data_IF_540684774744
#
_entry.id   IF_540684774744
#
_cell.length_a   1.000
_cell.length_b   1.000
_cell.length_c   1.000
_cell.angle_alpha   90.00
_cell.angle_beta   90.00
_cell.angle_gamma   90.00
#
_symmetry.space_group_name_H-M   'P 1'
#
loop_
_entity.id
_entity.type
_entity.pdbx_description
1 polymer ?
#
# COMPACT_ATOMS: atom_id res chain seq x y z
N UNK A 1 -13.61 1.62 -24.47
CA UNK A 1 -14.07 3.04 -24.72
C UNK A 1 -12.96 3.46 -26.12
N UNK A 2 -11.95 3.34 -25.66
CA UNK A 2 -10.23 3.58 -26.44
C UNK A 2 -10.37 3.00 -27.84
N UNK A 3 -10.13 1.12 -27.70
CA UNK A 3 -10.43 0.47 -29.08
C UNK A 3 -11.55 0.62 -29.78
N UNK A 4 -13.14 1.27 -29.44
CA UNK A 4 -14.22 1.47 -30.20
C UNK A 4 -13.69 2.64 -30.93
N UNK A 5 -12.95 3.60 -30.49
CA UNK A 5 -12.50 4.98 -30.96
C UNK A 5 -11.35 4.70 -32.06
N UNK A 6 -10.73 3.71 -32.08
CA UNK A 6 -9.88 4.15 -32.78
C UNK A 6 -10.23 2.49 -34.36
N UNK A 7 -11.29 1.69 -33.72
CA UNK A 7 -12.20 0.91 -34.93
C UNK A 7 -12.58 2.21 -36.08
N UNK A 8 -13.20 3.14 -35.46
CA UNK A 8 -14.58 4.30 -35.93
C UNK A 8 -13.59 4.94 -36.65
N UNK A 9 -12.10 5.66 -36.24
CA UNK A 9 -11.40 6.17 -36.81
C UNK A 9 -10.54 5.45 -38.24
N UNK A 10 -10.80 4.15 -38.07
CA UNK A 10 -10.32 3.29 -39.35
C UNK A 10 -11.56 3.33 -40.19
N UNK A 11 -12.51 3.06 -39.76
CA UNK A 11 -13.86 2.88 -40.37
C UNK A 11 -13.69 4.42 -41.60
N UNK A 12 -13.39 5.22 -40.49
CA UNK A 12 -13.69 6.66 -41.42
C UNK A 12 -12.10 7.47 -42.40
N UNK A 13 -11.33 6.21 -42.30
CA UNK A 13 -10.55 6.59 -42.91
C UNK A 13 -10.49 5.79 -44.47
N UNK A 14 -11.03 4.59 -44.20
CA UNK A 14 -11.82 3.70 -45.41
C UNK A 14 -12.74 4.45 -46.26
N UNK A 15 -13.73 5.33 -45.17
CA UNK A 15 -15.12 5.59 -45.90
C UNK A 15 -13.90 7.01 -46.62
N UNK A 16 -13.39 7.77 -45.61
CA UNK A 16 -12.61 9.05 -46.39
C UNK A 16 -11.96 8.54 -47.80
N UNK A 17 -11.30 7.82 -47.91
CA UNK A 17 -10.39 7.10 -48.70
C UNK A 17 -11.23 6.99 -50.28
N UNK A 18 -12.18 5.88 -49.78
CA UNK A 18 -12.82 5.74 -50.79
C UNK A 18 -13.91 6.81 -51.47
N UNK A 19 -14.20 7.82 -50.82
CA UNK A 19 -14.92 9.00 -50.63
C UNK A 19 -14.13 9.99 -51.95
N UNK A 20 -12.89 10.02 -51.19
CA UNK A 20 -12.33 10.87 -52.57
C UNK A 20 -11.79 10.47 -53.17
N UNK A 21 -11.74 9.05 -53.59
CA UNK A 21 -11.47 8.45 -55.02
C UNK A 21 -12.39 9.15 -56.03
N UNK A 22 -13.71 8.87 -55.86
CA UNK A 22 -14.93 8.84 -56.72
C UNK A 22 -14.89 10.38 -56.91
N UNK A 23 -14.74 11.64 -55.47
CA UNK A 23 -14.96 12.59 -55.60
C UNK A 23 -13.66 13.45 -56.66
N UNK A 24 -12.26 12.78 -56.47
CA UNK A 24 -11.46 13.57 -56.96
C UNK A 24 -11.17 12.80 -58.42
N UNK A 25 -11.62 11.76 -58.27
CA UNK A 25 -11.04 11.06 -59.75
C UNK A 25 -12.02 11.27 -60.86
N UNK A 26 -13.17 12.09 -60.63
CA UNK A 26 -14.36 12.58 -61.41
C UNK A 26 -14.83 11.14 -62.35
N UNK A 27 -15.11 10.00 -61.28
CA UNK A 27 -16.07 8.95 -61.90
C UNK A 27 -17.32 9.02 -61.45
N UNK A 28 -18.20 9.16 -62.76
CA UNK A 28 -19.83 8.80 -62.09
C UNK A 28 -20.06 8.56 -61.34
N UNK A 29 -20.43 8.03 -60.83
CA UNK A 29 -21.33 7.30 -59.37
C UNK A 29 -21.55 5.70 -59.84
N UNK A 30 -21.32 5.12 -61.30
CA UNK A 30 -21.56 3.70 -61.63
C UNK A 30 -20.42 3.46 -61.28
N UNK A 31 -20.38 1.84 -60.72
CA UNK A 31 -19.55 1.43 -60.42
C UNK A 31 -19.18 0.53 -61.98
N UNK A 32 -18.04 0.92 -62.22
CA UNK A 32 -17.42 0.28 -63.96
C UNK A 32 -16.90 -1.84 -63.76
N UNK A 33 -18.01 -1.49 -64.80
CA UNK A 33 -17.90 -2.84 -65.22
C UNK A 33 -16.45 -3.09 -66.21
N UNK A 34 -15.46 -2.51 -66.20
CA UNK A 34 -14.35 -2.79 -66.43
C UNK A 34 -12.91 -3.44 -65.47
N UNK A 35 -12.41 -4.42 -65.56
CA UNK A 35 -11.44 -4.96 -64.91
C UNK A 35 -10.19 -4.14 -64.49
N UNK A 36 -10.17 -3.01 -65.24
CA UNK A 36 -8.89 -1.97 -64.86
C UNK A 36 -9.42 -0.91 -64.35
N UNK A 37 -10.36 -0.45 -64.11
CA UNK A 37 -10.94 0.07 -62.69
C UNK A 37 -11.14 0.32 -61.35
N UNK A 38 -11.67 -1.04 -61.82
CA UNK A 38 -11.69 -2.13 -60.09
C UNK A 38 -9.75 -2.36 -60.01
N UNK A 39 -9.68 -2.67 -60.51
CA UNK A 39 -7.39 -2.85 -60.01
C UNK A 39 -7.25 -1.07 -60.11
N UNK A 40 -7.38 -0.13 -60.69
CA UNK A 40 -6.77 1.33 -60.25
C UNK A 40 -7.56 1.23 -58.51
N UNK A 41 -8.74 1.41 -58.25
CA UNK A 41 -9.75 1.74 -57.25
C UNK A 41 -8.57 0.59 -56.08
N UNK A 42 -8.71 -0.65 -56.04
CA UNK A 42 -7.90 -1.05 -55.21
C UNK A 42 -6.49 -1.25 -54.89
N UNK A 43 -6.08 -0.51 -56.26
CA UNK A 43 -4.38 0.11 -55.55
C UNK A 43 -4.24 1.48 -55.05
N UNK A 44 -5.52 2.46 -55.07
CA UNK A 44 -5.39 3.78 -54.57
C UNK A 44 -5.60 3.78 -53.56
N UNK A 45 -6.92 3.00 -53.37
CA UNK A 45 -7.47 2.83 -51.10
C UNK A 45 -6.56 1.91 -50.95
N UNK A 46 -5.63 0.90 -51.22
CA UNK A 46 -5.08 0.28 -50.59
C UNK A 46 -3.27 0.99 -50.32
N UNK A 47 -3.04 2.20 -51.64
CA UNK A 47 -1.78 2.71 -51.36
C UNK A 47 -2.25 3.90 -50.22
N UNK A 48 -3.30 4.40 -50.23
CA UNK A 48 -3.66 5.23 -49.18
C UNK A 48 -3.71 4.78 -47.75
N UNK A 49 -5.25 4.10 -48.21
CA UNK A 49 -5.89 3.58 -46.73
C UNK A 49 -4.45 2.57 -46.17
N UNK A 50 -3.72 1.70 -46.64
CA UNK A 50 -3.14 1.22 -46.26
C UNK A 50 -2.09 1.89 -44.46
N UNK A 51 -1.44 2.75 -45.42
CA UNK A 51 0.03 3.57 -44.42
C UNK A 51 -1.22 4.10 -43.45
N UNK A 52 -2.06 4.93 -43.86
CA UNK A 52 -2.76 5.56 -42.84
C UNK A 52 -3.39 4.58 -41.35
N UNK A 53 -4.06 3.01 -42.11
CA UNK A 53 -4.05 2.32 -41.20
C UNK A 53 -3.03 1.64 -40.46
N UNK A 54 -2.16 1.95 -41.29
CA UNK A 54 -0.52 1.17 -40.43
C UNK A 54 -0.12 2.10 -39.47
N UNK A 55 -0.05 3.41 -39.17
CA UNK A 55 -0.35 4.61 -38.56
C UNK A 55 -1.24 4.39 -37.67
N UNK A 56 -2.11 4.36 -37.55
CA UNK A 56 -3.83 4.60 -36.81
C UNK A 56 -3.10 2.92 -35.93
N UNK A 57 -3.15 1.81 -36.50
CA UNK A 57 -2.47 0.68 -35.62
C UNK A 57 -1.44 1.10 -34.90
N UNK A 58 -0.30 1.66 -35.22
CA UNK A 58 0.48 2.26 -34.30
C UNK A 58 0.54 3.04 -33.31
N UNK A 59 -0.30 4.19 -33.43
CA UNK A 59 -0.77 4.85 -32.26
C UNK A 59 -1.54 4.41 -31.23
N UNK A 60 -2.75 3.32 -31.97
CA UNK A 60 -3.38 2.37 -30.99
C UNK A 60 -2.90 1.48 -29.94
N UNK A 61 -1.82 0.49 -30.92
CA UNK A 61 -0.58 0.34 -29.79
C UNK A 61 0.02 0.85 -28.87
N UNK A 62 0.08 2.00 -28.66
CA UNK A 62 1.43 2.99 -28.55
C UNK A 62 0.54 3.20 -27.39
N UNK A 63 -0.26 3.85 -27.68
CA UNK A 63 -1.61 4.28 -26.36
C UNK A 63 -1.49 3.39 -25.36
N UNK A 64 -2.11 1.86 -25.88
CA UNK A 64 -2.68 0.87 -25.51
C UNK A 64 -1.35 0.46 -24.00
N UNK A 65 -0.33 0.74 -24.61
CA UNK A 65 1.18 0.19 -23.90
C UNK A 65 1.07 1.11 -22.96
N UNK A 66 1.40 2.63 -23.01
CA UNK A 66 1.30 3.40 -21.72
C UNK A 66 0.15 3.17 -21.04
N UNK A 67 -1.22 3.11 -21.45
CA UNK A 67 -2.35 2.67 -20.57
C UNK A 67 -1.93 1.49 -19.42
N UNK A 68 -1.59 0.63 -20.10
CA UNK A 68 -1.27 -0.48 -19.57
C UNK A 68 0.10 -0.66 -18.58
N UNK A 69 0.95 0.50 -18.54
CA UNK A 69 2.25 1.05 -17.40
C UNK A 69 1.47 1.97 -16.66
N UNK A 70 0.46 2.86 -16.32
CA UNK A 70 -0.17 3.48 -15.62
C UNK A 70 -0.83 1.99 -14.64
N UNK A 71 -1.45 1.38 -15.63
CA UNK A 71 -2.47 0.23 -14.52
C UNK A 71 -1.28 -0.57 -13.78
N UNK A 72 -0.13 -1.23 -14.54
CA UNK A 72 0.51 -1.76 -13.74
C UNK A 72 1.37 -1.15 -12.79
N UNK A 73 1.68 -0.11 -12.77
CA UNK A 73 2.43 1.31 -11.56
C UNK A 73 1.17 1.37 -10.39
N UNK A 74 0.12 1.24 -10.67
CA UNK A 74 -0.91 1.58 -9.87
C UNK A 74 -1.10 0.26 -9.21
N UNK A 75 -0.90 -1.16 -9.66
CA UNK A 75 -1.34 -2.00 -9.22
C UNK A 75 -0.41 -2.64 -8.00
N UNK A 76 1.12 -1.88 -8.69
CA UNK A 76 2.37 -2.30 -7.57
C UNK A 76 2.30 -1.30 -6.82
N UNK A 77 1.77 -0.23 -6.37
CA UNK A 77 1.56 0.45 -5.48
C UNK A 77 0.53 0.04 -4.17
N UNK A 78 -0.85 -0.80 -5.34
CA UNK A 78 -1.19 -1.40 -3.92
C UNK A 78 -0.68 -2.57 -3.73
N UNK A 79 0.35 -3.08 -4.24
CA UNK A 79 0.40 -4.41 -4.13
C UNK A 79 2.02 -4.05 -2.58
N UNK A 80 2.07 -3.41 -2.80
CA UNK A 80 3.06 -2.76 -1.80
C UNK A 80 2.41 -2.54 -0.69
N UNK A 81 1.66 -1.61 -0.57
CA UNK A 81 0.65 -1.32 0.71
C UNK A 81 -0.03 -2.50 1.46
N UNK A 82 -0.41 -3.44 0.34
CA UNK A 82 -1.25 -4.66 1.16
C UNK A 82 0.11 -5.40 2.04
N UNK A 83 1.20 -5.51 1.37
CA UNK A 83 2.24 -5.72 2.23
C UNK A 83 2.75 -5.39 3.61
N UNK A 84 2.84 -3.93 3.26
CA UNK A 84 3.27 -3.19 4.21
C UNK A 84 2.04 -3.42 5.63
N UNK A 85 0.45 -3.20 5.34
CA UNK A 85 -0.16 -3.94 6.35
C UNK A 85 -0.78 -5.05 6.85
N UNK A 86 0.07 -6.02 6.10
CA UNK A 86 -0.05 -7.13 6.28
C UNK A 86 1.16 -7.46 7.03
N UNK A 87 1.96 -6.94 7.04
CA UNK A 87 3.59 -6.85 8.40
C UNK A 87 3.18 -6.02 9.34
N UNK A 88 2.33 -5.27 9.45
CA UNK A 88 2.04 -4.15 10.49
C UNK A 88 1.04 -5.51 11.40
N UNK A 89 -0.21 -5.99 10.57
CA UNK A 89 -0.65 -6.77 11.56
C UNK A 89 0.07 -8.29 11.94
N UNK A 90 0.83 -8.74 11.21
CA UNK A 90 2.09 -9.88 11.80
C UNK A 90 2.45 -9.63 12.97
N UNK A 91 3.12 -7.82 13.14
CA UNK A 91 3.71 -7.29 14.53
C UNK A 91 3.05 -7.37 15.37
N UNK A 92 1.24 -7.16 14.98
CA UNK A 92 0.31 -6.08 16.12
C UNK A 92 0.26 -8.20 16.40
N UNK A 93 -0.08 -8.94 15.70
CA UNK A 93 -0.45 -10.45 15.89
C UNK A 93 0.80 -10.62 17.30
N UNK A 94 1.81 -10.49 16.81
CA UNK A 94 2.89 -11.00 17.84
C UNK A 94 3.25 -10.37 19.12
N UNK A 95 2.66 -9.26 18.83
CA UNK A 95 2.52 -8.38 20.21
C UNK A 95 1.48 -9.08 21.21
N UNK A 96 0.26 -9.36 20.74
CA UNK A 96 -0.85 -9.67 21.28
C UNK A 96 -0.81 -11.37 21.61
N UNK A 97 -0.14 -12.14 20.99
CA UNK A 97 0.39 -13.28 21.63
C UNK A 97 1.22 -12.94 22.94
N UNK A 98 2.12 -12.53 23.14
CA UNK A 98 3.39 -11.84 24.23
C UNK A 98 2.37 -11.44 25.00
N UNK A 99 1.35 -10.73 24.91
CA UNK A 99 0.47 -10.19 26.07
C UNK A 99 0.04 -10.84 26.59
N UNK A 100 -0.62 -12.25 25.81
CA UNK A 100 -2.00 -13.11 26.25
C UNK A 100 -0.93 -14.34 26.27
N UNK A 101 0.25 -14.58 26.79
CA UNK A 101 1.34 -15.71 26.60
C UNK A 101 1.16 -15.53 28.69
N UNK A 102 0.94 -17.08 28.79
CA UNK A 102 0.44 -17.15 30.48
C UNK A 102 2.00 -16.57 30.78
N UNK A 103 1.94 -16.34 32.26
CA UNK A 103 2.95 -16.42 33.27
C UNK A 103 1.80 -17.09 34.63
N UNK A 104 3.26 -17.39 35.26
CA UNK A 104 2.83 -18.35 36.44
C UNK A 104 3.19 -17.28 37.36
N UNK A 105 1.96 -17.37 38.62
CA UNK A 105 2.48 -16.19 39.94
C UNK A 105 3.27 -17.39 40.93
N UNK A 106 4.12 -17.05 41.83
CA UNK A 106 5.03 -17.41 42.57
C UNK A 106 4.27 -17.61 43.70
N UNK A 107 2.65 -17.56 43.88
CA UNK A 107 2.37 -17.30 45.11
C UNK A 107 1.45 -18.47 45.42
N UNK A 108 1.49 -18.75 47.08
CA UNK A 108 1.20 -20.14 48.00
C UNK A 108 0.04 -20.86 46.71
N UNK A 109 -0.80 -20.73 46.34
CA UNK A 109 -1.76 -21.21 45.27
C UNK A 109 -1.50 -20.49 43.82
N UNK A 110 -0.71 -21.35 43.11
CA UNK A 110 0.00 -21.06 41.60
C UNK A 110 -1.65 -20.97 40.82
N UNK A 111 -1.49 -19.61 40.43
CA UNK A 111 -2.58 -19.45 39.28
C UNK A 111 -1.29 -18.72 37.74
N UNK A 112 -2.61 -19.41 37.13
CA UNK A 112 -2.32 -18.54 35.59
C UNK A 112 -2.70 -17.30 35.24
N UNK A 113 -1.76 -16.37 34.99
CA UNK A 113 -1.75 -14.34 34.91
C UNK A 113 -2.11 -14.54 33.52
N UNK A 114 -1.93 -13.04 32.50
CA UNK A 114 -0.85 -12.77 31.40
C UNK A 114 -0.22 -12.07 31.67
N UNK A 115 0.40 -11.07 30.48
CA UNK A 115 1.59 -10.16 31.08
C UNK A 115 0.41 -9.17 30.91
N UNK A 116 -0.68 -9.08 30.20
CA UNK A 116 -1.59 -8.00 30.14
C UNK A 116 -2.35 -7.81 31.24
N UNK A 117 -2.42 -8.84 32.13
CA UNK A 117 -3.41 -8.49 33.13
C UNK A 117 -2.25 -8.14 34.46
N UNK A 118 -0.94 -7.71 34.14
CA UNK A 118 -0.15 -7.47 34.99
C UNK A 118 -0.11 -5.87 34.72
N UNK A 119 0.06 -5.67 33.35
CA UNK A 119 0.46 -4.02 32.70
C UNK A 119 -0.86 -3.57 32.68
N UNK A 120 -1.85 -4.19 32.85
CA UNK A 120 -3.31 -3.32 32.81
C UNK A 120 -3.76 -3.62 34.69
N UNK A 121 -3.06 -3.72 35.46
CA UNK A 121 -2.72 -3.55 36.75
C UNK A 121 -3.72 -4.45 37.78
N UNK A 122 -3.84 -5.45 37.02
CA UNK A 122 -5.22 -6.82 37.46
C UNK A 122 -4.84 -7.27 38.40
N UNK A 123 -2.87 -7.93 37.83
CA UNK A 123 -2.26 -8.59 39.24
C UNK A 123 -1.15 -7.98 39.36
N UNK A 124 -0.96 -7.90 40.98
CA UNK A 124 0.38 -7.52 41.18
C UNK A 124 1.69 -7.95 40.68
N UNK A 125 2.84 -7.40 40.17
CA UNK A 125 3.96 -7.65 39.91
C UNK A 125 4.76 -8.24 40.60
N UNK A 126 4.96 -7.88 42.20
CA UNK A 126 5.38 -9.06 42.84
C UNK A 126 4.72 -10.38 42.71
N UNK A 127 4.10 -10.58 42.27
CA UNK A 127 3.58 -12.32 42.87
C UNK A 127 4.03 -13.12 41.56
N UNK A 128 4.81 -12.29 40.45
CA UNK A 128 4.94 -12.92 38.99
C UNK A 128 6.96 -13.16 39.70
N UNK A 129 7.29 -14.32 38.90
CA UNK A 129 8.78 -14.18 38.98
C UNK A 129 9.26 -13.26 38.42
N UNK A 130 10.35 -12.10 38.78
CA UNK A 130 10.71 -11.24 37.75
C UNK A 130 11.51 -11.25 37.07
N UNK A 131 12.39 -12.29 36.63
CA UNK A 131 13.18 -12.57 35.35
C UNK A 131 12.24 -12.98 34.27
N UNK A 132 10.78 -13.86 34.52
CA UNK A 132 10.33 -13.89 33.50
C UNK A 132 9.46 -12.53 32.83
N UNK A 133 9.10 -11.97 34.02
CA UNK A 133 8.26 -10.97 33.27
C UNK A 133 8.96 -9.95 32.91
N UNK A 134 10.59 -9.88 33.23
CA UNK A 134 11.32 -8.79 32.72
C UNK A 134 11.91 -9.14 31.30
N UNK A 135 12.08 -10.41 31.18
CA UNK A 135 11.90 -11.15 29.83
C UNK A 135 10.93 -11.12 28.81
N UNK A 136 9.88 -10.69 28.94
CA UNK A 136 8.91 -10.91 28.12
C UNK A 136 8.06 -9.45 28.19
N UNK A 137 8.58 -8.58 29.14
CA UNK A 137 8.66 -7.45 28.52
C UNK A 137 9.48 -6.80 27.90
N UNK A 138 10.71 -7.23 27.99
CA UNK A 138 11.78 -6.49 26.99
C UNK A 138 11.22 -7.66 25.65
N UNK A 139 11.13 -8.30 25.00
CA UNK A 139 10.34 -8.90 23.99
C UNK A 139 9.17 -8.41 23.67
N UNK A 140 8.35 -7.67 24.19
CA UNK A 140 7.18 -6.87 23.81
C UNK A 140 7.92 -5.95 23.07
N UNK A 141 8.61 -4.65 24.07
CA UNK A 141 9.12 -4.00 23.82
C UNK A 141 9.78 -3.85 22.55
N UNK A 142 10.39 -4.71 21.91
CA UNK A 142 11.29 -4.97 21.32
C UNK A 142 11.07 -5.00 19.68
N UNK A 143 8.99 -5.83 19.72
CA UNK A 143 8.39 -6.12 19.16
C UNK A 143 7.49 -4.40 18.39
N UNK A 144 7.64 -4.20 19.73
CA UNK A 144 6.82 -2.49 19.85
C UNK A 144 7.44 -1.92 18.95
N UNK A 145 8.92 -1.39 19.38
CA UNK A 145 9.87 -0.80 18.69
C UNK A 145 10.12 -0.65 16.99
N UNK A 146 9.75 -2.31 16.69
CA UNK A 146 10.01 -2.91 15.11
C UNK A 146 8.56 -2.42 14.48
N UNK A 147 7.53 -2.40 15.22
CA UNK A 147 6.41 -1.87 15.29
C UNK A 147 5.68 -0.45 14.72
N UNK A 148 6.50 0.37 15.66
CA UNK A 148 6.82 1.98 15.98
C UNK A 148 7.59 2.30 14.10
N UNK A 149 8.91 1.84 14.35
CA UNK A 149 9.21 1.93 12.86
C UNK A 149 8.27 1.61 11.79
N UNK A 150 8.14 0.55 11.36
CA UNK A 150 6.95 0.08 10.37
C UNK A 150 6.08 0.79 10.01
N UNK A 151 5.22 1.52 11.13
CA UNK A 151 4.39 2.30 11.19
C UNK A 151 5.40 3.91 10.72
N UNK A 152 6.39 4.16 11.12
CA UNK A 152 7.11 5.34 10.29
C UNK A 152 7.31 5.04 8.89
N UNK A 153 7.62 4.32 8.68
CA UNK A 153 7.70 3.68 7.23
C UNK A 153 6.51 3.40 6.42
N UNK A 154 5.46 2.77 6.45
CA UNK A 154 4.12 3.18 5.89
C UNK A 154 4.02 4.86 5.64
N UNK A 155 3.96 5.51 6.60
CA UNK A 155 4.12 6.63 6.56
C UNK A 155 4.44 7.10 5.28
N UNK A 156 5.93 7.33 5.25
CA UNK A 156 6.91 7.60 4.24
C UNK A 156 6.74 7.04 2.96
N UNK A 157 6.48 6.04 2.54
CA UNK A 157 6.28 5.05 1.70
C UNK A 157 4.86 5.41 0.73
N UNK A 158 3.87 5.52 1.61
CA UNK A 158 2.80 5.21 1.22
C UNK A 158 1.45 6.34 1.11
N UNK A 159 1.08 6.53 0.33
CA UNK A 159 -0.19 7.57 -0.32
C UNK A 159 -0.85 7.98 1.09
N UNK A 160 -1.05 9.30 1.22
CA UNK A 160 -2.19 10.11 2.19
C UNK A 160 -3.29 9.03 2.44
N UNK A 161 -3.73 8.41 1.58
CA UNK A 161 -5.83 8.05 2.16
C UNK A 161 -5.22 7.26 2.52
N UNK A 162 -4.79 6.53 3.08
CA UNK A 162 -4.70 5.08 4.00
C UNK A 162 -4.92 5.47 5.46
N UNK A 163 -5.80 4.73 6.29
CA UNK A 163 -5.85 5.08 7.57
C UNK A 163 -5.08 4.68 8.47
N UNK A 164 -3.72 5.02 8.29
CA UNK A 164 -3.01 4.80 9.58
C UNK A 164 -2.66 5.35 11.05
N UNK A 165 -3.84 6.24 11.02
CA UNK A 165 -4.42 6.56 12.76
C UNK A 165 -4.50 5.55 13.39
N UNK A 166 -4.99 4.38 12.66
CA UNK A 166 -5.60 2.90 13.41
C UNK A 166 -4.34 2.40 14.06
N UNK A 167 -3.28 2.52 13.09
CA UNK A 167 -1.71 1.25 13.28
C UNK A 167 -1.42 2.53 14.71
N UNK A 168 -1.35 3.64 14.39
CA UNK A 168 -0.53 4.70 14.96
C UNK A 168 -1.19 4.60 16.79
N UNK A 169 -2.70 4.77 16.56
CA UNK A 169 -3.43 4.42 17.78
C UNK A 169 -3.25 2.69 18.90
N UNK A 170 -3.12 1.70 17.90
CA UNK A 170 -3.18 0.44 18.06
C UNK A 170 -1.50 0.84 19.09
N UNK A 171 -0.30 0.81 18.23
CA UNK A 171 0.89 0.99 18.99
C UNK A 171 1.35 2.14 20.27
N UNK A 172 0.46 2.90 20.02
CA UNK A 172 0.43 3.84 20.73
C UNK A 172 -0.84 3.22 22.37
N UNK A 173 -1.54 2.66 22.42
CA UNK A 173 -1.78 2.26 23.36
C UNK A 173 -1.25 1.10 24.38
N UNK A 174 -0.87 0.07 23.41
CA UNK A 174 0.48 -0.92 24.58
C UNK A 174 2.02 -0.18 24.80
N UNK A 175 1.96 1.12 23.91
CA UNK A 175 3.53 2.04 24.55
C UNK A 175 3.16 2.17 26.26
N UNK A 176 1.35 3.14 26.19
CA UNK A 176 1.44 3.64 26.83
C UNK A 176 1.25 2.67 28.01
N UNK A 177 0.91 1.24 27.68
CA UNK A 177 0.67 -0.02 29.21
C UNK A 177 2.12 -0.12 29.78
N UNK A 178 3.08 -0.22 28.76
CA UNK A 178 4.72 -0.37 29.22
C UNK A 178 5.20 0.77 30.19
N UNK A 179 5.09 2.28 29.82
CA UNK A 179 6.02 3.53 30.36
C UNK A 179 5.82 3.25 31.20
N UNK A 180 4.86 3.13 32.77
CA UNK A 180 4.82 2.53 34.07
C UNK A 180 6.11 1.51 34.74
N UNK A 181 6.10 0.51 33.65
CA UNK A 181 7.44 -0.70 33.58
C UNK A 181 8.47 -0.61 33.35
N UNK A 182 9.13 1.03 32.93
CA UNK A 182 10.32 1.19 32.15
C UNK A 182 11.48 1.16 32.96
N UNK A 183 11.28 1.32 34.17
CA UNK A 183 12.82 0.90 35.35
C UNK A 183 12.87 -0.91 35.67
N UNK A 184 12.08 -1.60 34.40
CA UNK A 184 12.37 -3.09 34.44
C UNK A 184 12.99 -3.25 33.31
N UNK A 185 12.85 -2.80 32.60
CA UNK A 185 13.15 -2.51 30.91
C UNK A 185 14.64 -2.09 30.77
N UNK A 186 15.52 -1.71 31.85
CA UNK A 186 17.00 -1.10 31.82
C UNK A 186 17.14 -0.05 31.24
N UNK A 187 18.35 0.38 31.25
CA UNK A 187 18.74 2.34 31.62
C UNK A 187 18.13 2.76 30.30
N UNK A 188 18.04 1.77 28.87
CA UNK A 188 17.99 2.32 27.48
C UNK A 188 16.37 2.42 27.22
N UNK A 189 15.59 2.06 28.26
CA UNK A 189 14.31 1.80 28.40
C UNK A 189 13.61 3.29 27.75
N UNK A 190 14.22 4.55 28.60
CA UNK A 190 13.13 5.73 28.06
C UNK A 190 13.76 6.05 26.34
N UNK A 191 14.85 5.77 26.31
CA UNK A 191 14.90 6.37 25.08
C UNK A 191 14.79 5.48 23.64
N UNK A 192 14.05 4.45 24.30
CA UNK A 192 13.25 3.28 22.85
C UNK A 192 12.20 3.65 22.91
N UNK A 193 10.96 4.23 24.25
CA UNK A 193 10.38 4.84 24.52
C UNK A 193 9.61 5.79 23.75
N UNK A 194 10.86 6.99 23.69
CA UNK A 194 10.71 8.10 22.98
C UNK A 194 10.53 7.86 21.44
N UNK A 195 11.65 7.11 20.95
CA UNK A 195 11.58 6.86 19.64
C UNK A 195 10.43 5.93 19.22
N UNK A 196 9.93 4.69 20.01
CA UNK A 196 8.79 4.40 19.57
C UNK A 196 7.50 5.66 19.59
N UNK A 197 7.23 6.42 20.73
CA UNK A 197 6.34 7.95 20.78
C UNK A 197 6.51 8.11 18.94
N UNK A 198 7.70 8.56 19.00
CA UNK A 198 8.30 9.82 18.04
C UNK A 198 7.77 9.06 16.48
N UNK A 199 8.31 7.62 16.64
CA UNK A 199 7.28 6.98 15.21
C UNK A 199 6.03 6.94 15.27
N UNK A 200 5.47 6.79 16.30
CA UNK A 200 3.93 6.25 15.97
C UNK A 200 2.96 7.68 15.95
N UNK A 201 3.92 9.20 16.26
CA UNK A 201 3.62 10.49 15.85
C UNK A 201 3.78 10.98 14.60
N UNK A 202 4.86 10.40 14.06
CA UNK A 202 5.87 10.28 12.67
C UNK A 202 6.22 12.37 13.13
N UNK A 203 6.96 12.44 14.21
CA UNK A 203 7.34 13.60 14.37
C UNK A 203 9.25 12.84 13.43
N UNK A 204 9.35 13.91 12.63
CA UNK A 204 11.15 13.32 12.32
C UNK A 204 12.38 13.96 13.37
N UNK A 205 11.98 14.24 14.31
CA UNK A 205 13.37 15.05 14.99
C UNK A 205 12.49 14.88 16.30
N UNK A 206 13.62 14.27 17.29
CA UNK A 206 13.72 14.56 18.67
C UNK A 206 12.73 16.10 19.24
N UNK A 207 11.73 16.24 19.64
CA UNK A 207 11.57 17.13 20.71
C UNK A 207 11.99 17.19 21.61
N UNK A 208 12.95 17.79 22.85
CA UNK A 208 12.79 17.28 23.96
C UNK A 208 12.09 16.52 24.99
N UNK A 209 12.62 15.66 25.65
CA UNK A 209 11.95 14.63 26.84
C UNK A 209 10.42 14.66 27.13
N UNK A 210 9.82 14.75 26.08
CA UNK A 210 8.36 14.29 26.65
C UNK A 210 7.72 13.28 26.37
N UNK A 211 7.93 12.19 26.19
CA UNK A 211 7.07 11.16 26.16
C UNK A 211 7.37 10.45 27.55
N UNK A 212 7.63 10.84 28.17
CA UNK A 212 7.46 10.04 29.50
C UNK A 212 6.97 10.90 30.31
N UNK A 213 6.53 12.77 30.24
CA UNK A 213 5.86 13.58 30.62
C UNK A 213 4.26 13.40 30.27
N UNK A 214 3.87 12.85 29.60
CA UNK A 214 2.63 12.53 28.78
C UNK A 214 0.97 11.92 29.60
N UNK A 215 0.47 12.39 29.85
CA UNK A 215 -0.78 11.47 30.55
C UNK A 215 -1.15 10.89 29.41
N UNK A 216 -1.38 9.46 29.94
CA UNK A 216 -2.35 7.96 29.53
C UNK A 216 -3.40 8.91 28.60
N UNK A 217 -3.81 8.96 27.07
CA UNK A 217 -4.96 8.65 26.71
C UNK A 217 -5.78 7.77 27.22
N UNK A 218 -7.11 8.26 28.24
CA UNK A 218 -8.71 7.90 28.24
C UNK A 218 -9.36 7.66 27.10
#
# INVERSE_FOLDING_TARGET
MAVIIFALLGLVIVAGTIGAYFWLGGFASSLSHQTTDLANFGSYVGGVAGPLLSFLALVAVVWTVRLQYELLERDRQRQLADQHVRWLDALYRDMQEILHAPLVTTAPQPSVTSLRAVLDKETDMMAIEPALFKGRLTELMELLGQYSEAVALYRDNITAYFDLKVFADRGARILDRIKPFHSTLGNMSPITIEFCDMHLRGDRSRKAAEALTRNTRR
#
